data_IF_767488164818
#
_entry.id   IF_767488164818
#
_cell.length_a   1.000
_cell.length_b   1.000
_cell.length_c   1.000
_cell.angle_alpha   90.00
_cell.angle_beta   90.00
_cell.angle_gamma   90.00
#
_symmetry.space_group_name_H-M   'P 1'
#
loop_
_entity.id
_entity.type
_entity.pdbx_description
1 polymer ?
#
# COMPACT_ATOMS: atom_id res chain seq x y z
N UNK A 1 12.71 -15.06 15.15
CA UNK A 1 12.94 -13.56 14.28
C UNK A 1 11.82 -13.15 14.32
N UNK A 2 11.59 -11.82 14.36
CA UNK A 2 10.18 -11.51 14.23
C UNK A 2 9.96 -10.54 13.24
N UNK A 3 8.79 -10.17 12.59
CA UNK A 3 8.40 -9.73 11.70
C UNK A 3 7.95 -8.08 11.76
N UNK A 4 8.49 -7.16 11.46
CA UNK A 4 7.45 -5.95 11.45
C UNK A 4 7.13 -5.21 9.96
N UNK A 5 5.58 -5.60 9.76
CA UNK A 5 5.02 -5.18 8.89
C UNK A 5 4.53 -3.67 9.35
N UNK A 6 4.90 -2.36 8.22
CA UNK A 6 3.89 -1.17 8.59
C UNK A 6 3.93 -0.22 7.37
N UNK A 7 2.82 0.33 7.80
CA UNK A 7 2.22 1.29 6.62
C UNK A 7 3.23 2.25 6.14
N UNK A 8 3.00 3.00 5.55
CA UNK A 8 4.17 4.44 5.01
C UNK A 8 3.62 5.60 5.77
N UNK A 9 2.68 6.26 4.59
CA UNK A 9 1.37 7.83 4.86
C UNK A 9 1.39 7.41 6.22
N UNK A 10 1.75 8.28 7.01
CA UNK A 10 0.65 8.77 8.77
C UNK A 10 1.24 7.68 9.57
N UNK A 11 2.12 6.73 9.23
CA UNK A 11 2.74 5.18 9.97
C UNK A 11 3.85 5.63 10.14
N UNK A 12 4.95 5.03 9.39
CA UNK A 12 6.18 5.02 9.34
C UNK A 12 6.81 6.42 8.73
N UNK A 13 6.43 6.83 8.15
CA UNK A 13 6.43 8.49 7.75
C UNK A 13 6.04 9.32 8.25
N UNK A 14 6.71 10.29 8.76
CA UNK A 14 6.40 11.63 9.33
C UNK A 14 5.39 12.65 8.17
N UNK A 15 4.91 14.14 9.29
CA UNK A 15 4.30 14.94 8.29
C UNK A 15 5.48 15.75 7.09
N UNK A 16 6.44 15.16 7.05
CA UNK A 16 7.63 15.86 6.00
C UNK A 16 7.57 14.78 5.47
N UNK A 17 7.03 13.56 5.16
CA UNK A 17 7.03 12.08 4.50
C UNK A 17 8.41 11.81 4.40
N UNK A 18 9.16 11.43 5.57
CA UNK A 18 10.53 11.16 6.07
C UNK A 18 10.25 10.14 7.15
N UNK A 19 11.28 9.19 7.06
CA UNK A 19 11.35 8.28 8.81
C UNK A 19 12.50 9.25 9.39
N UNK A 20 11.70 9.64 10.39
CA UNK A 20 12.26 10.57 11.63
C UNK A 20 13.95 9.98 12.10
N UNK A 21 14.73 10.51 12.95
CA UNK A 21 15.80 9.75 13.06
C UNK A 21 15.45 8.59 14.30
N UNK A 22 14.47 9.21 15.12
CA UNK A 22 14.63 8.05 16.73
C UNK A 22 13.96 7.01 15.42
N UNK A 23 12.75 7.02 15.24
CA UNK A 23 12.42 5.65 14.24
C UNK A 23 13.48 5.00 13.23
N UNK A 24 14.10 5.67 12.50
CA UNK A 24 15.36 5.07 11.85
C UNK A 24 16.62 4.57 12.52
N UNK A 25 16.64 5.21 14.07
CA UNK A 25 17.60 4.33 14.80
C UNK A 25 16.98 3.09 15.10
N UNK A 26 15.79 3.17 15.75
CA UNK A 26 15.06 1.67 15.77
C UNK A 26 15.10 0.69 15.24
N UNK A 27 14.69 1.40 13.88
CA UNK A 27 14.88 0.22 12.57
C UNK A 27 16.02 -0.50 12.34
N UNK A 28 16.98 0.55 12.40
CA UNK A 28 18.68 -0.08 12.56
C UNK A 28 18.63 -1.28 13.81
N UNK A 29 18.52 -0.81 14.75
CA UNK A 29 18.72 -1.90 15.95
C UNK A 29 17.37 -3.66 15.05
N UNK A 30 16.69 -3.17 15.29
CA UNK A 30 15.94 -3.87 14.82
C UNK A 30 16.05 -5.09 13.51
N UNK A 31 16.73 -4.19 12.83
CA UNK A 31 17.31 -5.44 11.37
C UNK A 31 18.63 -6.08 11.69
N UNK A 32 19.66 -5.30 12.64
CA UNK A 32 21.03 -5.71 13.08
C UNK A 32 20.28 -6.78 14.26
N UNK A 33 19.30 -6.74 14.73
CA UNK A 33 18.50 -7.90 15.68
C UNK A 33 18.60 -9.40 14.94
N UNK A 34 19.11 -9.56 13.55
CA UNK A 34 18.43 -10.66 12.32
C UNK A 34 16.65 -10.34 12.19
N UNK A 35 16.02 -9.56 12.51
CA UNK A 35 14.69 -9.19 12.29
C UNK A 35 14.25 -8.81 10.88
N UNK A 36 12.71 -8.65 10.21
CA UNK A 36 12.87 -7.95 9.15
C UNK A 36 11.62 -7.58 8.81
N UNK A 37 11.80 -6.40 8.24
CA UNK A 37 11.04 -5.14 8.10
C UNK A 37 10.20 -5.36 6.78
N UNK A 38 8.76 -4.58 6.68
CA UNK A 38 8.63 -5.60 5.77
C UNK A 38 7.07 -3.56 5.56
N UNK A 39 7.69 -2.78 5.00
CA UNK A 39 6.86 -1.85 4.16
C UNK A 39 5.82 -2.45 3.57
N UNK A 40 4.51 -1.63 3.40
CA UNK A 40 3.18 -2.19 3.05
C UNK A 40 2.79 -1.21 2.82
N UNK A 41 2.26 -0.96 1.33
CA UNK A 41 1.60 0.22 0.96
C UNK A 41 1.06 0.04 -0.72
N UNK A 42 -0.32 0.99 -0.38
CA UNK A 42 -0.80 1.52 -1.99
C UNK A 42 0.22 1.80 -2.96
N UNK A 43 1.46 2.49 -2.54
CA UNK A 43 2.15 2.66 -3.73
C UNK A 43 3.23 1.11 -4.69
N UNK A 44 3.43 1.89 -6.09
CA UNK A 44 4.16 1.02 -6.58
C UNK A 44 5.46 0.58 -6.23
N UNK A 45 6.10 0.02 -6.74
CA UNK A 45 7.30 -0.57 -6.10
C UNK A 45 8.77 0.22 -6.41
N UNK A 46 8.81 0.88 -7.21
CA UNK A 46 9.66 1.82 -7.14
C UNK A 46 9.39 3.22 -6.46
N UNK A 47 8.59 3.44 -5.86
CA UNK A 47 8.29 4.32 -5.48
C UNK A 47 8.50 3.92 -3.50
N UNK A 48 8.33 2.65 -3.24
CA UNK A 48 8.84 2.35 -2.45
C UNK A 48 10.59 2.04 -2.46
N UNK A 49 10.92 1.87 -3.21
CA UNK A 49 12.26 1.98 -3.14
C UNK A 49 12.81 3.19 -2.81
N UNK A 50 12.54 4.26 -3.49
CA UNK A 50 12.62 5.41 -3.46
C UNK A 50 12.60 5.51 -1.92
N UNK A 51 11.27 5.96 -1.03
CA UNK A 51 11.19 5.89 0.31
C UNK A 51 12.47 5.10 1.31
N UNK A 52 12.69 4.17 0.70
CA UNK A 52 13.69 2.84 1.31
C UNK A 52 15.23 3.62 1.28
N UNK A 53 15.21 3.91 -0.04
CA UNK A 53 16.79 4.83 0.11
C UNK A 53 16.62 6.04 1.14
N UNK A 54 15.84 7.03 0.44
CA UNK A 54 15.88 8.18 1.29
C UNK A 54 15.76 8.07 2.55
N UNK A 55 15.19 7.18 3.41
CA UNK A 55 15.24 6.74 5.03
C UNK A 55 16.98 6.42 5.18
N UNK A 56 17.77 5.91 4.10
CA UNK A 56 19.02 5.33 4.58
C UNK A 56 18.85 3.73 4.95
N UNK A 57 18.01 2.74 5.11
CA UNK A 57 17.89 1.96 5.24
C UNK A 57 18.50 0.82 3.85
N UNK A 58 19.76 0.34 4.45
CA UNK A 58 20.80 -0.22 3.46
C UNK A 58 20.72 -1.79 4.28
N UNK A 59 20.45 -1.87 5.47
CA UNK A 59 20.34 -3.53 6.22
C UNK A 59 20.01 -3.95 5.27
N UNK A 60 20.07 -5.71 5.27
CA UNK A 60 19.57 -6.78 4.92
C UNK A 60 18.34 -6.97 5.67
N UNK A 61 16.99 -8.07 5.04
CA UNK A 61 16.07 -7.96 5.87
C UNK A 61 14.80 -6.89 5.51
N UNK A 62 14.58 -6.50 4.36
CA UNK A 62 13.80 -5.50 3.99
C UNK A 62 13.05 -6.05 3.27
N UNK A 63 11.49 -5.88 3.41
CA UNK A 63 10.41 -6.57 2.40
C UNK A 63 9.91 -5.24 1.70
N UNK A 64 8.90 -5.66 0.76
CA UNK A 64 8.41 -4.91 -0.02
C UNK A 64 6.66 -5.12 -0.18
N UNK A 65 5.44 -4.59 0.50
CA UNK A 65 4.23 -5.31 -0.29
C UNK A 65 3.62 -4.19 -0.70
N UNK A 66 4.27 -4.56 -2.00
CA UNK A 66 3.70 -3.07 -2.80
C UNK A 66 2.05 -3.29 -3.25
N UNK A 67 1.23 -1.95 -4.32
CA UNK A 67 0.26 -1.92 -4.55
C UNK A 67 -1.15 -2.51 -3.88
N UNK A 68 -1.09 -2.21 -2.22
CA UNK A 68 -2.23 -2.94 -1.12
C UNK A 68 -1.76 -4.26 -1.72
N UNK A 69 -0.91 -5.39 -1.12
CA UNK A 69 -0.51 -6.57 -1.20
C UNK A 69 -0.73 -7.06 -2.64
N UNK A 70 -0.82 -6.81 -3.70
CA UNK A 70 -0.53 -7.54 -5.03
C UNK A 70 1.03 -7.40 -5.41
N UNK A 71 2.00 -7.50 -4.86
CA UNK A 71 3.04 -7.69 -5.29
C UNK A 71 4.02 -7.56 -3.94
N UNK A 72 4.49 -8.55 -3.66
CA UNK A 72 5.98 -8.87 -2.43
C UNK A 72 6.77 -8.91 -3.60
N UNK A 73 8.24 -7.59 -3.10
CA UNK A 73 9.18 -7.81 -3.44
C UNK A 73 10.19 -8.00 -2.29
N UNK A 74 11.40 -8.92 -2.30
CA UNK A 74 12.38 -9.22 -1.92
C UNK A 74 13.85 -8.12 -2.25
N UNK A 75 13.81 -7.01 -1.09
CA UNK A 75 14.90 -5.69 -1.44
C UNK A 75 16.41 -6.61 -1.48
N UNK A 76 16.85 -8.00 -0.75
CA UNK A 76 17.84 -8.58 -0.39
C UNK A 76 18.03 -9.24 -2.04
N UNK A 77 17.51 -9.31 -2.21
CA UNK A 77 17.65 -11.07 -3.25
C UNK A 77 17.00 -10.00 -5.15
N UNK A 78 16.54 -8.59 -4.73
CA UNK A 78 16.35 -7.86 -5.70
C UNK A 78 15.05 -8.33 -6.84
N UNK A 79 14.01 -9.49 -5.89
CA UNK A 79 13.20 -9.93 -6.89
C UNK A 79 11.97 -9.80 -5.78
N UNK A 80 10.80 -10.22 -7.17
CA UNK A 80 9.80 -10.54 -6.86
C UNK A 80 8.78 -11.93 -6.47
N UNK A 81 8.66 -11.61 -4.76
CA UNK A 81 8.49 -13.36 -4.72
C UNK A 81 6.46 -13.65 -4.69
N UNK A 82 6.11 -12.54 -4.45
CA UNK A 82 4.77 -12.73 -4.61
C UNK A 82 4.01 -11.85 -6.34
N UNK A 83 3.52 -12.39 -6.87
CA UNK A 83 2.37 -11.30 -7.87
C UNK A 83 0.90 -11.89 -7.86
N UNK A 84 0.19 -10.75 -7.78
CA UNK A 84 -1.47 -11.00 -7.99
C UNK A 84 -1.59 -9.53 -9.23
N UNK A 85 -1.51 -10.30 -10.07
CA UNK A 85 -1.69 -9.42 -11.55
C UNK A 85 -3.52 -9.23 -11.77
N UNK A 86 -3.79 -7.93 -12.06
CA UNK A 86 -5.08 -7.27 -12.55
C UNK A 86 -5.65 -8.41 -14.07
N UNK A 87 -6.33 -9.26 -14.50
CA UNK A 87 -6.74 -9.53 -15.91
C UNK A 87 -6.61 -8.42 -16.85
N UNK A 88 -6.22 -8.12 -18.00
CA UNK A 88 -6.20 -7.24 -19.07
C UNK A 88 -7.91 -6.76 -19.18
N UNK A 89 -8.78 -8.10 -19.33
CA UNK A 89 -10.46 -7.88 -19.88
C UNK A 89 -10.78 -6.99 -18.29
N UNK A 90 -10.39 -6.77 -17.37
CA UNK A 90 -10.77 -6.24 -16.06
C UNK A 90 -10.34 -4.95 -16.80
N UNK A 91 -8.94 -4.44 -16.72
CA UNK A 91 -8.65 -2.95 -17.32
C UNK A 91 -9.43 -2.35 -17.84
N UNK A 92 -10.11 -3.67 -19.38
CA UNK A 92 -10.80 -2.71 -20.17
C UNK A 92 -12.17 -2.16 -20.34
N UNK A 93 -12.36 -3.58 -18.76
CA UNK A 93 -13.93 -3.37 -18.36
C UNK A 93 -14.32 -1.87 -17.28
N UNK A 94 -13.00 -1.71 -16.26
CA UNK A 94 -13.25 -0.99 -15.25
C UNK A 94 -12.99 0.31 -15.63
N UNK A 95 -11.88 0.95 -17.12
CA UNK A 95 -12.09 1.85 -17.66
C UNK A 95 -13.50 2.26 -18.67
N UNK A 96 -14.21 1.32 -19.27
CA UNK A 96 -15.25 1.82 -19.90
C UNK A 96 -15.95 2.40 -19.15
N UNK A 97 -16.45 1.50 -17.99
CA UNK A 97 -17.16 1.97 -16.41
C UNK A 97 -16.91 3.34 -15.99
N UNK A 98 -15.21 4.05 -15.78
CA UNK A 98 -14.79 5.20 -15.48
C UNK A 98 -15.22 5.79 -16.14
N UNK A 99 -15.18 6.22 -17.53
CA UNK A 99 -15.36 6.77 -18.58
C UNK A 99 -17.12 6.88 -18.52
N UNK A 100 -18.02 6.29 -18.16
CA UNK A 100 -19.39 6.50 -18.03
C UNK A 100 -19.60 7.36 -16.58
N UNK A 101 -18.98 7.19 -15.69
CA UNK A 101 -19.10 8.01 -14.47
C UNK A 101 -18.30 9.29 -15.04
N UNK A 102 -17.33 9.68 -15.54
CA UNK A 102 -16.54 10.65 -15.72
C UNK A 102 -15.30 10.51 -14.35
N UNK A 103 -15.40 9.35 -14.20
CA UNK A 103 -13.88 9.16 -13.39
C UNK A 103 -12.67 9.02 -13.77
N UNK A 104 -11.69 9.73 -13.24
CA UNK A 104 -10.28 9.57 -13.42
C UNK A 104 -9.70 8.07 -13.47
N UNK A 105 -9.23 7.48 -14.28
CA UNK A 105 -8.53 5.77 -14.01
C UNK A 105 -7.79 5.81 -14.41
N UNK A 106 -6.14 5.44 -13.68
CA UNK A 106 -4.99 5.33 -13.91
C UNK A 106 -4.76 3.86 -13.68
N UNK A 107 -3.47 3.20 -14.48
CA UNK A 107 -2.98 2.38 -13.96
C UNK A 107 -1.35 2.08 -13.71
N UNK A 108 -0.72 1.23 -13.80
CA UNK A 108 0.75 1.12 -13.89
C UNK A 108 1.91 0.35 -14.66
N UNK A 109 2.70 0.05 -15.06
CA UNK A 109 4.25 -0.34 -15.89
C UNK A 109 4.56 -0.45 -14.30
N UNK A 110 5.65 -1.42 -14.67
CA UNK A 110 6.57 -1.63 -13.43
C UNK A 110 7.39 -0.15 -13.16
N UNK A 111 7.67 0.59 -14.04
CA UNK A 111 8.35 1.74 -13.88
C UNK A 111 7.80 3.25 -14.32
N UNK A 112 5.71 3.22 -14.48
CA UNK A 112 5.67 4.05 -15.39
C UNK A 112 4.22 3.80 -14.79
N UNK A 113 3.44 5.21 -14.73
CA UNK A 113 1.73 5.50 -14.25
C UNK A 113 1.32 5.65 -15.73
N UNK A 114 0.36 5.09 -16.19
CA UNK A 114 -0.46 4.98 -17.30
C UNK A 114 -1.96 5.48 -17.37
N UNK A 115 -1.89 6.75 -17.84
CA UNK A 115 -2.99 7.77 -17.93
C UNK A 115 -3.83 7.84 -19.28
N UNK A 116 -5.22 7.61 -19.01
CA UNK A 116 -5.97 7.93 -20.15
C UNK A 116 -5.41 8.91 -20.72
N UNK A 117 -5.74 10.45 -20.01
CA UNK A 117 -5.16 11.75 -20.43
C UNK A 117 -4.69 12.29 -19.58
N UNK A 118 -3.39 13.79 -19.65
CA UNK A 118 -2.91 14.53 -18.92
C UNK A 118 -4.21 15.45 -18.10
N UNK A 119 -4.69 15.51 -17.02
CA UNK A 119 -5.97 16.04 -16.38
C UNK A 119 -5.47 16.62 -15.11
N UNK A 120 -6.32 17.14 -14.18
CA UNK A 120 -5.79 17.45 -12.82
C UNK A 120 -5.67 16.39 -12.32
N UNK A 121 -6.37 15.76 -11.82
CA UNK A 121 -6.28 14.02 -11.42
C UNK A 121 -4.81 13.63 -11.35
N UNK A 122 -4.40 13.43 -12.37
CA UNK A 122 -2.73 13.09 -12.57
C UNK A 122 -1.74 13.73 -12.05
N UNK A 123 -2.43 15.13 -12.51
CA UNK A 123 -1.19 15.94 -12.65
C UNK A 123 -1.00 16.34 -10.53
N UNK A 124 -2.32 16.16 -10.08
CA UNK A 124 -2.17 16.24 -8.35
C UNK A 124 -1.60 14.78 -7.93
N UNK A 125 -1.70 13.80 -8.57
CA UNK A 125 -0.68 12.20 -7.88
C UNK A 125 0.26 12.33 -7.90
N UNK A 126 0.91 13.10 -9.39
CA UNK A 126 2.28 12.99 -9.69
C UNK A 126 3.00 14.31 -8.42
N UNK A 127 2.64 14.80 -7.93
CA UNK A 127 3.20 15.44 -7.10
C UNK A 127 3.87 14.76 -5.66
N UNK A 128 3.28 13.34 -5.26
CA UNK A 128 3.67 12.65 -4.42
C UNK A 128 4.19 11.07 -4.69
N UNK A 129 4.20 11.22 -6.52
CA UNK A 129 4.30 9.97 -6.81
C UNK A 129 5.40 10.11 -8.25
N UNK A 130 6.67 10.12 -8.22
CA UNK A 130 7.83 10.57 -9.22
C UNK A 130 8.08 9.82 -10.26
N UNK A 131 6.83 8.97 -11.10
CA UNK A 131 7.23 7.94 -11.63
C UNK A 131 6.84 8.69 -13.10
N UNK A 132 7.74 8.28 -14.08
CA UNK A 132 7.43 8.69 -15.50
C UNK A 132 5.57 8.70 -16.16
N UNK A 133 4.97 9.35 -16.89
CA UNK A 133 3.59 9.36 -17.62
C UNK A 133 4.19 8.75 -18.59
N UNK A 134 2.85 7.61 -18.96
CA UNK A 134 2.39 7.61 -20.04
C UNK A 134 1.27 7.79 -20.61
N UNK A 135 0.76 8.86 -21.13
CA UNK A 135 -0.80 8.76 -21.93
C UNK A 135 -1.07 7.94 -22.94
N UNK A 136 -2.06 7.28 -22.45
CA UNK A 136 -2.80 6.11 -23.83
C UNK A 136 -3.93 6.14 -23.48
N UNK A 137 -4.88 6.76 -24.38
CA UNK A 137 -6.34 6.83 -24.04
C UNK A 137 -7.24 5.34 -24.32
N UNK A 138 -6.31 4.18 -24.10
CA UNK A 138 -6.53 2.57 -24.41
C UNK A 138 -5.20 2.67 -23.39
N UNK A 139 -5.74 2.48 -21.84
CA UNK A 139 -5.09 1.70 -21.37
C UNK A 139 -4.33 0.31 -21.38
N UNK A 140 -5.09 -0.37 -21.96
CA UNK A 140 -4.68 -2.02 -22.33
C UNK A 140 -3.68 -1.91 -23.40
N UNK A 141 -3.53 -0.77 -24.51
CA UNK A 141 -2.61 -0.90 -25.40
C UNK A 141 -1.33 -0.22 -25.39
N UNK A 142 -1.41 0.44 -23.95
CA UNK A 142 -0.04 0.50 -23.47
C UNK A 142 0.77 -0.09 -22.64
N UNK A 143 -0.23 -1.39 -22.02
CA UNK A 143 0.51 -2.59 -20.99
C UNK A 143 1.11 -3.47 -21.50
N UNK A 144 2.59 -3.34 -21.48
CA UNK A 144 3.02 -5.05 -22.00
C UNK A 144 3.06 -6.40 -21.21
N UNK A 145 2.14 -5.73 -20.14
CA UNK A 145 2.10 -6.96 -19.55
C UNK A 145 0.78 -6.72 -18.35
N UNK A 146 -0.22 -8.06 -17.73
CA UNK A 146 -1.35 -7.57 -16.65
C UNK A 146 -0.54 -6.29 -15.48
N UNK A 147 -1.26 -5.04 -15.46
CA UNK A 147 -0.97 -4.32 -14.05
C UNK A 147 -1.38 -5.22 -12.76
N UNK A 148 -0.27 -4.46 -12.02
CA UNK A 148 -0.90 -5.14 -10.31
C UNK A 148 -2.31 -4.37 -9.76
N UNK A 149 -2.80 -2.96 -10.46
CA UNK A 149 -3.89 -2.45 -9.50
C UNK A 149 -4.40 -1.53 -10.62
N UNK A 150 -5.51 -1.20 -10.35
CA UNK A 150 -5.92 0.54 -11.03
C UNK A 150 -6.05 1.51 -9.88
N UNK A 151 -6.55 2.48 -10.05
CA UNK A 151 -6.76 3.80 -9.23
C UNK A 151 -7.47 4.44 -10.08
N UNK A 152 -8.45 5.02 -9.54
CA UNK A 152 -10.05 5.86 -9.99
C UNK A 152 -9.37 7.05 -8.89
N UNK A 153 -9.82 8.20 -9.52
CA UNK A 153 -9.45 9.45 -8.65
C UNK A 153 -10.39 10.36 -9.38
N UNK A 154 -10.62 10.97 -7.93
CA UNK A 154 -11.74 11.93 -7.65
C UNK A 154 -11.40 13.33 -6.78
N UNK A 155 -10.74 14.31 -7.36
CA UNK A 155 -10.40 15.31 -6.22
C UNK A 155 -11.37 16.07 -5.56
N UNK A 156 -12.52 16.54 -5.60
CA UNK A 156 -13.39 17.44 -5.62
C UNK A 156 -14.82 16.78 -5.66
N UNK A 157 -15.42 15.70 -5.55
CA UNK A 157 -16.43 14.56 -5.81
C UNK A 157 -16.10 13.08 -5.50
N UNK A 158 -16.42 13.31 -4.00
CA UNK A 158 -16.48 11.62 -3.64
C UNK A 158 -17.50 11.10 -3.95
N UNK A 159 -19.05 11.71 -3.64
CA UNK A 159 -19.98 11.13 -3.89
C UNK A 159 -20.05 10.41 -5.39
N UNK A 160 -19.64 10.99 -6.59
CA UNK A 160 -18.99 10.60 -7.87
C UNK A 160 -18.10 9.40 -7.76
N UNK A 161 -17.50 9.29 -6.79
CA UNK A 161 -16.23 8.32 -6.86
C UNK A 161 -16.93 6.96 -6.40
N UNK A 162 -18.13 7.63 -5.05
CA UNK A 162 -18.61 6.04 -4.67
C UNK A 162 -20.36 5.60 -5.33
N UNK A 163 -20.54 6.65 -6.58
CA UNK A 163 -21.42 6.41 -7.81
C UNK A 163 -20.63 5.25 -8.47
N UNK A 164 -19.48 5.63 -8.93
CA UNK A 164 -18.65 4.62 -9.50
C UNK A 164 -18.33 2.99 -8.79
N UNK A 165 -17.90 3.20 -7.68
CA UNK A 165 -17.87 2.26 -6.92
C UNK A 165 -19.28 1.31 -6.49
N UNK A 166 -20.36 1.94 -6.27
CA UNK A 166 -21.94 1.16 -6.27
C UNK A 166 -21.90 0.53 -7.78
N UNK A 167 -21.56 1.44 -8.73
CA UNK A 167 -22.16 0.77 -9.82
C UNK A 167 -21.01 -0.01 -10.52
N UNK A 168 -20.02 -0.89 -10.41
CA UNK A 168 -19.23 -1.88 -10.10
C UNK A 168 -19.51 -2.84 -9.56
N UNK A 169 -20.01 -2.94 -8.49
CA UNK A 169 -19.74 -3.62 -7.11
C UNK A 169 -20.66 -5.07 -7.64
N UNK A 170 -21.65 -5.08 -8.38
CA UNK A 170 -22.48 -6.40 -8.77
C UNK A 170 -21.41 -7.16 -9.61
N UNK A 171 -20.59 -6.49 -10.69
CA UNK A 171 -19.55 -7.51 -11.11
C UNK A 171 -18.07 -7.15 -10.74
N UNK A 172 -17.95 -6.74 -9.54
CA UNK A 172 -16.75 -6.35 -8.71
C UNK A 172 -16.58 -7.95 -7.88
N UNK A 173 -17.53 -8.47 -7.83
CA UNK A 173 -17.97 -9.70 -6.62
C UNK A 173 -16.95 -10.62 -6.84
N UNK A 174 -16.15 -11.17 -6.35
CA UNK A 174 -14.84 -12.39 -6.79
C UNK A 174 -13.79 -12.15 -7.17
N UNK A 175 -14.25 -10.99 -7.72
CA UNK A 175 -12.71 -10.28 -9.40
C UNK A 175 -12.20 -9.79 -8.49
N UNK A 176 -12.42 -8.34 -8.21
CA UNK A 176 -11.77 -7.32 -7.24
C UNK A 176 -12.10 -6.90 -5.95
N UNK A 177 -11.28 -6.07 -5.56
CA UNK A 177 -11.31 -5.48 -4.11
C UNK A 177 -11.58 -4.12 -4.57
N UNK A 178 -12.28 -3.14 -3.98
CA UNK A 178 -12.27 -2.03 -3.96
C UNK A 178 -12.35 -1.16 -2.21
N UNK A 179 -11.38 -0.68 -2.17
CA UNK A 179 -11.10 -0.14 -0.98
C UNK A 179 -10.31 1.48 -1.61
N UNK A 180 -11.25 2.14 -0.64
CA UNK A 180 -10.35 3.67 -0.39
C UNK A 180 -9.37 3.92 0.80
N UNK A 181 -8.10 4.38 -0.49
CA UNK A 181 -7.15 4.69 0.43
C UNK A 181 -6.99 6.20 1.33
N UNK A 182 -8.17 7.06 0.49
CA UNK A 182 -8.09 7.98 0.98
C UNK A 182 -9.37 8.41 0.53
N UNK A 183 -10.14 9.87 0.60
CA UNK A 183 -11.48 9.89 0.46
C UNK A 183 -11.77 10.41 -1.18
N UNK A 184 -10.18 10.45 -2.19
CA UNK A 184 -9.69 11.04 -3.74
C UNK A 184 -9.72 9.78 -4.09
N UNK A 185 -9.03 8.55 -3.67
CA UNK A 185 -8.44 7.52 -3.78
C UNK A 185 -9.27 6.40 -3.88
N UNK A 186 -9.65 5.63 -4.47
CA UNK A 186 -10.35 4.30 -4.80
C UNK A 186 -9.37 3.22 -5.46
N UNK A 187 -8.84 2.39 -4.70
CA UNK A 187 -7.98 1.40 -5.32
C UNK A 187 -8.36 0.22 -6.00
N UNK A 188 -8.48 -0.51 -6.76
CA UNK A 188 -9.07 -1.80 -7.78
C UNK A 188 -7.56 -2.83 -7.87
N UNK A 189 -8.29 -3.82 -7.32
CA UNK A 189 -7.08 -5.18 -7.59
C UNK A 189 -7.49 -6.02 -7.28
N UNK A 190 -7.07 -7.05 -7.57
CA UNK A 190 -7.38 -8.69 -7.57
C UNK A 190 -8.41 -9.15 -6.10
N UNK A 191 -9.11 -9.95 -5.77
CA UNK A 191 -10.45 -10.03 -5.12
C UNK A 191 -9.40 -10.51 -3.72
N UNK A 192 -8.13 -11.94 -4.23
CA UNK A 192 -7.38 -12.35 -3.04
C UNK A 192 -6.05 -11.74 -3.01
N UNK A 193 -5.66 -10.48 -3.54
CA UNK A 193 -4.49 -9.79 -2.71
C UNK A 193 -5.62 -8.60 -1.85
N UNK A 194 -4.09 -8.05 -0.83
CA UNK A 194 -4.47 -7.37 0.44
C UNK A 194 -3.85 -7.37 1.23
N UNK A 195 -3.62 -5.81 1.99
CA UNK A 195 -2.42 -6.33 2.72
C UNK A 195 -2.37 -7.86 3.98
N UNK A 196 -3.09 -8.10 4.32
CA UNK A 196 -3.41 -9.22 5.52
C UNK A 196 -3.43 -10.34 4.78
N UNK A 197 -3.71 -10.35 3.52
CA UNK A 197 -3.32 -11.55 2.84
C UNK A 197 -1.20 -11.56 2.69
N UNK A 198 -0.47 -10.84 1.59
CA UNK A 198 0.43 -10.38 1.83
C UNK A 198 1.05 -10.47 3.00
N UNK A 199 0.66 -10.09 4.01
CA UNK A 199 1.53 -10.65 6.10
C UNK A 199 1.35 -11.95 5.44
N UNK A 200 0.25 -13.38 5.80
CA UNK A 200 0.23 -14.07 5.58
C UNK A 200 1.17 -14.63 4.85
N UNK A 201 1.34 -14.52 3.86
CA UNK A 201 2.37 -14.71 2.63
C UNK A 201 3.41 -14.99 2.90
N UNK A 202 3.51 -13.65 4.04
CA UNK A 202 5.29 -13.06 4.34
C UNK A 202 5.78 -14.54 5.36
N UNK A 203 4.88 -14.32 6.39
CA UNK A 203 4.99 -15.50 7.35
C UNK A 203 5.08 -16.80 7.23
N UNK A 204 4.46 -17.16 6.32
CA UNK A 204 4.36 -18.76 5.89
C UNK A 204 5.88 -18.65 4.85
N UNK A 205 6.60 -17.80 4.15
CA UNK A 205 7.48 -17.92 3.42
C UNK A 205 8.59 -17.84 4.21
N UNK A 206 8.97 -17.47 5.30
CA UNK A 206 9.89 -17.22 6.22
C UNK A 206 9.72 -18.65 7.22
N UNK A 207 8.71 -19.05 7.19
CA UNK A 207 8.18 -20.04 8.40
C UNK A 207 8.49 -19.55 10.00
N UNK A 208 7.78 -17.85 9.78
CA UNK A 208 7.65 -17.19 11.27
C UNK A 208 6.08 -17.37 11.39
N UNK A 209 5.95 -17.46 12.65
CA UNK A 209 4.76 -17.80 13.22
C UNK A 209 4.29 -16.55 13.33
N UNK A 210 2.29 -16.33 13.19
CA UNK A 210 2.09 -14.95 13.15
C UNK A 210 1.84 -14.21 14.26
N UNK A 211 2.15 -14.89 15.17
CA UNK A 211 2.38 -14.17 16.75
C UNK A 211 3.40 -13.61 16.70
N UNK A 212 4.41 -14.10 15.95
CA UNK A 212 5.84 -13.11 15.74
C UNK A 212 6.01 -12.32 15.05
N UNK A 213 4.96 -11.77 14.28
CA UNK A 213 4.43 -10.95 13.19
C UNK A 213 3.40 -9.54 13.96
N UNK A 214 4.23 -8.51 13.90
CA UNK A 214 3.57 -6.96 14.13
C UNK A 214 3.30 -6.33 13.17
N UNK A 215 2.07 -5.65 12.82
CA UNK A 215 1.58 -4.78 11.74
C UNK A 215 1.30 -3.58 12.33
N UNK A 216 1.97 -2.43 11.86
CA UNK A 216 0.91 -1.09 12.35
C UNK A 216 0.84 -0.60 11.19
N UNK A 217 -0.67 0.31 10.94
CA UNK A 217 -1.37 1.13 9.99
C UNK A 217 -1.79 2.31 10.61
N UNK A 218 -2.82 3.01 10.23
CA UNK A 218 -3.57 4.34 10.50
C UNK A 218 -4.91 4.77 9.37
N UNK A 219 -4.70 3.92 8.54
CA UNK A 219 -5.87 3.92 7.60
C UNK A 219 -6.61 2.67 7.15
N UNK A 220 -8.09 2.61 6.63
CA UNK A 220 -8.67 1.43 6.10
C UNK A 220 -8.06 0.37 5.65
N UNK A 221 -7.17 0.78 4.62
CA UNK A 221 -7.00 -0.30 3.99
C UNK A 221 -5.71 -1.15 4.60
N UNK A 222 -5.83 -0.73 6.10
CA UNK A 222 -4.53 -1.48 6.72
C UNK A 222 -5.02 -2.52 7.86
N UNK A 223 -6.61 -2.03 7.92
CA UNK A 223 -7.78 -3.32 9.24
C UNK A 223 -6.84 -4.66 8.70
N UNK A 224 -7.03 -4.81 7.60
CA UNK A 224 -7.01 -6.65 7.08
C UNK A 224 -5.65 -6.60 7.55
N UNK A 225 -4.05 -5.41 7.49
CA UNK A 225 -3.26 -6.32 8.05
C UNK A 225 -2.68 -6.61 9.28
N UNK A 226 -3.65 -5.53 10.22
CA UNK A 226 -3.49 -5.25 11.61
C UNK A 226 -4.37 -6.59 11.85
N UNK A 227 -5.59 -7.04 11.56
CA UNK A 227 -5.93 -8.35 11.93
C UNK A 227 -5.43 -9.38 11.37
N UNK A 228 -4.41 -9.56 10.37
CA UNK A 228 -3.49 -11.18 10.60
C UNK A 228 -2.34 -11.10 10.53
N UNK A 229 -2.14 -9.78 11.46
CA UNK A 229 -0.79 -10.43 12.24
C UNK A 229 -1.04 -10.33 13.38
N UNK A 230 0.38 -11.56 14.58
CA UNK A 230 0.30 -11.64 16.03
C UNK A 230 -0.42 -10.38 16.63
N UNK A 231 -0.07 -9.22 16.65
CA UNK A 231 -0.14 -7.83 17.20
C UNK A 231 -0.09 -6.99 16.36
N UNK A 232 -1.65 -6.31 16.75
CA UNK A 232 -1.73 -5.22 15.37
C UNK A 232 -1.61 -3.98 15.96
N UNK A 233 -1.13 -2.96 15.16
CA UNK A 233 -0.69 -1.92 16.01
C UNK A 233 -1.29 -0.08 15.15
N UNK A 234 -2.81 0.35 16.00
CA UNK A 234 -3.29 1.64 14.97
C UNK A 234 -2.44 2.61 15.95
N UNK A 235 -1.82 3.33 14.65
CA UNK A 235 -1.10 5.20 15.06
C UNK A 235 -2.15 5.53 16.11
N UNK A 236 -1.28 6.45 17.03
CA UNK A 236 -2.67 7.52 17.69
C UNK A 236 -3.20 8.37 16.36
N UNK A 237 -2.82 8.99 15.47
CA UNK A 237 -3.45 9.64 14.43
C UNK A 237 -4.64 8.66 13.87
N UNK A 238 -4.64 7.27 13.61
CA UNK A 238 -5.25 6.56 13.01
C UNK A 238 -6.90 7.15 13.44
N UNK A 239 -8.23 6.04 12.40
CA UNK A 239 -9.63 6.67 12.49
C UNK A 239 -9.64 5.80 13.83
N UNK A 240 -11.10 5.88 14.17
CA UNK A 240 -11.83 5.02 15.55
C UNK A 240 -11.78 4.04 15.02
N UNK A 241 -12.39 3.52 13.60
CA UNK A 241 -12.28 1.79 13.19
C UNK A 241 -11.35 1.82 13.17
N UNK A 242 -9.72 2.46 12.60
CA UNK A 242 -8.68 1.10 12.86
C UNK A 242 -8.59 1.03 13.75
N UNK A 243 -8.58 2.03 14.84
CA UNK A 243 -8.10 1.54 15.96
C UNK A 243 -9.01 0.49 16.83
N UNK A 244 -10.58 0.24 16.63
CA UNK A 244 -11.02 -0.92 16.62
C UNK A 244 -10.74 -1.61 16.60
N UNK A 245 -9.78 -1.99 15.54
CA UNK A 245 -9.57 -3.28 14.65
C UNK A 245 -7.92 -4.06 14.94
N UNK A 246 -7.35 -2.43 15.71
CA UNK A 246 -6.04 -3.18 16.52
C UNK A 246 -6.13 -3.75 17.63
N UNK A 247 -4.85 -4.38 18.53
CA UNK A 247 -4.92 -4.77 19.56
C UNK A 247 -4.33 -3.86 20.68
N UNK A 248 -3.49 -3.23 19.90
CA UNK A 248 -2.88 -2.03 20.62
C UNK A 248 -2.40 -0.52 19.86
N UNK A 249 -2.96 0.42 20.34
CA UNK A 249 -2.64 1.92 19.99
C UNK A 249 -1.65 2.50 20.58
N UNK A 250 -1.03 3.20 19.53
CA UNK A 250 0.79 3.98 19.85
C UNK A 250 0.00 5.27 21.04
N UNK A 251 1.00 5.72 22.05
CA UNK A 251 0.37 6.92 22.87
C UNK A 251 1.67 8.32 22.06
N UNK A 252 2.27 7.62 21.43
CA UNK A 252 2.30 8.89 20.35
C UNK A 252 2.30 8.84 18.53
N UNK A 253 1.69 9.80 17.94
CA UNK A 253 1.77 9.75 16.61
C UNK A 253 2.45 9.58 15.85
N UNK A 254 2.24 9.89 14.15
CA UNK A 254 3.73 9.20 13.56
C UNK A 254 4.35 10.54 13.53
N UNK A 255 4.27 11.35 13.70
CA UNK A 255 5.16 12.77 13.75
C UNK A 255 6.08 12.55 14.98
N UNK A 256 5.94 11.96 16.03
CA UNK A 256 6.86 11.63 17.23
C UNK A 256 7.14 10.51 17.95
N UNK A 257 7.47 9.90 16.19
CA UNK A 257 8.42 8.42 16.87
C UNK A 257 7.30 7.45 17.31
N UNK A 258 6.12 7.46 17.51
CA UNK A 258 5.44 6.76 18.21
C UNK A 258 5.08 5.16 17.96
N UNK A 259 5.52 4.88 16.67
CA UNK A 259 5.66 2.82 16.37
C UNK A 259 7.20 3.13 16.82
N UNK A 260 8.14 3.70 16.55
CA UNK A 260 9.29 3.02 17.81
C UNK A 260 9.05 2.70 18.90
N UNK A 261 8.36 4.13 19.90
CA UNK A 261 8.34 3.95 21.19
C UNK A 261 7.68 2.70 21.50
N UNK A 262 6.54 2.65 20.93
CA UNK A 262 5.17 1.50 20.72
C UNK A 262 6.29 -0.32 20.96
N UNK A 263 6.96 -0.32 19.35
CA UNK A 263 7.51 -1.48 19.39
C UNK A 263 8.84 -1.36 20.40
N UNK A 264 9.14 -0.84 20.95
CA UNK A 264 10.17 -1.01 22.09
C UNK A 264 9.89 -1.22 23.24
N UNK A 265 8.45 -1.40 23.52
CA UNK A 265 7.54 -1.56 24.95
C UNK A 265 6.75 -2.95 24.46
N UNK A 266 6.88 -3.40 23.44
CA UNK A 266 6.58 -4.61 22.53
C UNK A 266 7.30 -6.00 22.57
N UNK A 267 8.66 -5.25 22.55
CA UNK A 267 9.58 -6.66 22.25
C UNK A 267 10.38 -6.85 23.27
#
# INVERSE_FOLDING_TARGET
MKLLFTDLDGTLLNSDSRVSPGTKAFLDEFLAAGNKLIFSSGRPRDSMLEVKNDAGLTQPGILLICSNGTQVYDCDSACTIMKKRLPLPYVSYLQEQAEKFGIHIQTYLDDAIVSPADDEEINFYRRKIHLPLVISPDLTAALTREPYKMLAISLHDFEKLEAFRKGISGWAQGKIQTIYSSSIYLELFRHDAGKGSAVRFVCDYFGVPLSDAYAAGDADNDISMLEAAGTGIAMLNASEKVKRAADVITELDHDKDGLAECMRKLL
#
